data_IF_122871738122
#
_entry.id   IF_122871738122
#
_cell.length_a   1.000
_cell.length_b   1.000
_cell.length_c   1.000
_cell.angle_alpha   90.00
_cell.angle_beta   90.00
_cell.angle_gamma   90.00
#
_symmetry.space_group_name_H-M   'P 1'
#
loop_
_entity.id
_entity.type
_entity.pdbx_description
1 polymer ?
#
# COMPACT_ATOMS: atom_id res chain seq x y z
N UNK A 1 -17.98 65.86 30.94
CA UNK A 1 -17.62 65.60 29.55
C UNK A 1 -17.55 64.07 29.87
N UNK A 2 -18.48 62.97 29.81
CA UNK A 2 -18.74 61.79 29.83
C UNK A 2 -18.32 61.02 28.40
N UNK A 3 -17.45 60.65 27.75
CA UNK A 3 -17.40 59.90 26.44
C UNK A 3 -17.74 58.61 26.85
N UNK A 4 -18.22 57.55 25.92
CA UNK A 4 -18.39 56.42 26.10
C UNK A 4 -17.48 55.75 25.99
N UNK A 5 -17.43 53.74 26.57
CA UNK A 5 -16.66 53.22 25.90
C UNK A 5 -17.42 51.93 26.17
N UNK A 6 -18.24 51.38 25.00
CA UNK A 6 -19.05 50.36 24.93
C UNK A 6 -17.95 49.24 24.77
N UNK A 7 -18.09 48.65 25.73
CA UNK A 7 -17.35 47.05 25.71
C UNK A 7 -18.13 45.72 24.76
N UNK A 8 -17.58 45.65 23.61
CA UNK A 8 -18.54 44.60 22.71
C UNK A 8 -17.36 43.06 23.44
N UNK A 9 -18.45 42.20 24.16
CA UNK A 9 -18.38 41.12 24.01
C UNK A 9 -18.36 40.04 22.84
N UNK A 10 -17.24 39.15 22.87
CA UNK A 10 -16.47 38.52 21.65
C UNK A 10 -17.35 37.44 21.84
N UNK A 11 -19.01 36.71 21.18
CA UNK A 11 -19.40 35.51 21.13
C UNK A 11 -18.35 34.49 21.06
N UNK A 12 -18.36 33.80 21.84
CA UNK A 12 -17.41 32.60 22.07
C UNK A 12 -18.46 31.43 21.03
N UNK A 13 -17.26 31.11 20.25
CA UNK A 13 -17.79 29.85 19.29
C UNK A 13 -18.70 29.17 20.05
N UNK A 14 -19.66 28.22 19.90
CA UNK A 14 -20.16 27.06 20.38
C UNK A 14 -19.49 25.83 20.08
N UNK A 15 -19.02 25.23 20.75
CA UNK A 15 -18.67 23.96 20.47
C UNK A 15 -20.01 22.85 20.37
N UNK A 16 -19.52 21.97 19.02
CA UNK A 16 -20.54 21.37 18.85
C UNK A 16 -20.73 20.07 19.48
N UNK A 17 -21.95 19.98 20.29
CA UNK A 17 -22.14 18.80 21.64
C UNK A 17 -21.71 17.22 20.62
N UNK A 18 -21.44 16.48 20.92
CA UNK A 18 -21.29 15.53 20.99
C UNK A 18 -22.23 14.32 21.01
N UNK A 19 -23.06 14.12 19.91
CA UNK A 19 -24.09 13.56 20.55
C UNK A 19 -24.24 11.57 20.56
N UNK A 20 -24.61 10.97 21.31
CA UNK A 20 -24.45 9.52 21.52
C UNK A 20 -24.52 8.71 20.63
N UNK A 21 -24.14 7.71 20.42
CA UNK A 21 -24.14 6.69 19.13
C UNK A 21 -25.50 6.31 18.86
N UNK A 22 -26.01 6.01 20.00
CA UNK A 22 -27.69 5.05 20.35
C UNK A 22 -28.41 6.18 19.27
N UNK A 23 -27.86 7.70 19.89
CA UNK A 23 -29.19 8.55 19.29
C UNK A 23 -28.81 8.66 17.80
N UNK A 24 -27.55 8.32 17.11
CA UNK A 24 -27.68 8.38 15.84
C UNK A 24 -27.73 6.95 14.96
N UNK A 25 -28.39 5.93 15.54
CA UNK A 25 -28.66 4.42 14.86
C UNK A 25 -29.88 4.81 14.18
N UNK A 26 -29.92 4.14 12.60
CA UNK A 26 -31.13 4.16 12.26
C UNK A 26 -31.99 3.19 12.85
N UNK A 27 -33.30 3.81 12.15
CA UNK A 27 -34.69 3.06 12.55
C UNK A 27 -34.26 1.13 12.08
N UNK A 28 -34.74 0.59 13.12
CA UNK A 28 -34.51 -0.99 12.47
C UNK A 28 -35.27 -1.50 11.42
N UNK A 29 -35.91 -0.89 10.65
CA UNK A 29 -36.49 -1.10 9.57
C UNK A 29 -36.14 -0.32 8.38
N UNK A 30 -35.05 0.46 8.39
CA UNK A 30 -34.55 0.66 7.11
C UNK A 30 -33.07 -0.50 7.28
N UNK A 31 -32.53 -0.93 8.24
CA UNK A 31 -31.16 -1.55 8.17
C UNK A 31 -31.21 -2.18 7.19
N UNK A 32 -31.92 -3.09 6.77
CA UNK A 32 -31.93 -3.96 5.77
C UNK A 32 -31.75 -3.27 4.52
N UNK A 33 -33.02 -2.32 4.28
CA UNK A 33 -32.59 -1.31 3.12
C UNK A 33 -31.38 -0.52 2.28
N UNK A 34 -30.59 -0.03 3.82
CA UNK A 34 -30.10 0.86 4.05
C UNK A 34 -28.74 0.65 3.80
N UNK A 35 -28.41 -1.22 4.66
CA UNK A 35 -27.12 -1.85 4.34
C UNK A 35 -26.50 -1.92 3.31
N UNK A 36 -27.33 -1.58 2.10
CA UNK A 36 -26.66 -1.32 0.41
C UNK A 36 -26.23 -0.01 0.57
N UNK A 37 -26.54 0.77 0.99
CA UNK A 37 -25.84 2.50 1.04
C UNK A 37 -24.58 2.08 1.92
N UNK A 38 -25.41 1.67 3.25
CA UNK A 38 -24.13 1.67 4.21
C UNK A 38 -22.67 1.11 4.08
N UNK A 39 -23.17 -0.30 2.71
CA UNK A 39 -21.51 -1.28 1.97
C UNK A 39 -21.04 -0.01 1.02
N UNK A 40 -21.59 0.60 0.61
CA UNK A 40 -21.68 1.64 -1.00
C UNK A 40 -20.57 2.99 -0.33
N UNK A 41 -21.30 3.34 1.06
CA UNK A 41 -20.81 4.49 1.81
C UNK A 41 -19.16 4.18 2.63
N UNK A 42 -19.31 2.96 2.95
CA UNK A 42 -18.02 2.37 3.40
C UNK A 42 -16.87 2.09 2.55
N UNK A 43 -17.50 1.32 1.09
CA UNK A 43 -16.63 1.36 -0.04
C UNK A 43 -16.45 2.65 -0.51
N UNK A 44 -16.86 3.70 -0.31
CA UNK A 44 -16.46 5.56 -0.72
C UNK A 44 -15.59 5.60 0.40
N UNK A 45 -15.75 5.11 1.60
CA UNK A 45 -15.20 5.63 2.62
C UNK A 45 -13.20 5.25 2.93
N UNK A 46 -12.86 4.26 1.77
CA UNK A 46 -11.46 3.90 1.54
C UNK A 46 -11.08 4.67 -0.04
N UNK A 47 -10.21 5.45 -0.02
CA UNK A 47 -9.60 6.31 -1.21
C UNK A 47 -9.68 5.60 -2.16
N UNK A 48 -9.94 5.97 -3.30
CA UNK A 48 -10.47 5.32 -4.63
C UNK A 48 -8.86 4.34 -5.16
N UNK A 49 -8.83 3.38 -4.70
CA UNK A 49 -7.64 2.73 -4.79
C UNK A 49 -7.28 1.51 -3.90
N UNK A 50 -6.76 0.31 -4.70
CA UNK A 50 -6.72 -1.29 -3.79
C UNK A 50 -6.10 -0.99 -2.31
N UNK A 51 -6.85 -1.45 -1.09
CA UNK A 51 -6.51 -1.46 -0.16
C UNK A 51 -5.16 -2.23 0.14
N UNK A 52 -3.52 -1.52 1.21
CA UNK A 52 -2.63 -1.84 1.53
C UNK A 52 -2.84 -2.94 2.63
N UNK A 53 -2.19 -4.07 2.69
CA UNK A 53 -1.82 -4.84 3.47
C UNK A 53 -0.84 -4.49 4.06
N UNK A 54 -1.02 -4.31 5.13
CA UNK A 54 -0.06 -3.59 6.35
C UNK A 54 0.87 -4.74 7.33
N UNK A 55 2.03 -4.74 7.19
CA UNK A 55 3.09 -5.75 7.47
C UNK A 55 4.01 -5.12 8.95
N UNK A 56 3.46 -4.23 9.73
CA UNK A 56 3.54 -3.88 10.50
C UNK A 56 4.11 -4.21 12.02
N UNK A 57 4.74 -3.99 12.87
CA UNK A 57 5.12 -4.61 13.56
C UNK A 57 5.30 -5.95 14.12
N UNK A 58 6.11 -6.62 15.02
CA UNK A 58 6.69 -8.06 15.35
C UNK A 58 5.78 -9.10 15.48
N UNK A 59 4.50 -9.13 15.05
CA UNK A 59 3.84 -10.34 14.37
C UNK A 59 3.85 -11.29 13.42
N UNK A 60 3.39 -12.43 13.29
CA UNK A 60 4.18 -13.13 12.12
C UNK A 60 2.49 -12.67 11.38
N UNK A 61 1.57 -12.16 11.80
CA UNK A 61 -0.15 -11.63 11.11
C UNK A 61 0.18 -10.57 10.03
N UNK A 62 -0.11 -10.44 9.06
CA UNK A 62 -0.45 -9.16 8.07
C UNK A 62 -1.84 -8.46 8.37
N UNK A 63 -2.07 -7.25 8.30
CA UNK A 63 -3.44 -7.19 8.33
C UNK A 63 -3.70 -5.72 7.78
N UNK A 64 -5.15 -5.99 7.11
CA UNK A 64 -6.05 -5.63 6.21
C UNK A 64 -6.91 -4.53 6.89
N UNK A 65 -6.51 -3.18 7.22
CA UNK A 65 -7.29 -2.53 8.10
C UNK A 65 -6.94 -2.72 9.63
N UNK A 66 -8.16 -3.17 10.18
CA UNK A 66 -7.69 -3.77 11.85
C UNK A 66 -7.92 -5.19 11.86
N UNK A 67 -8.04 -5.81 10.57
CA UNK A 67 -8.81 -7.53 10.71
C UNK A 67 -7.65 -8.22 9.96
N UNK A 68 -7.12 -9.44 10.49
CA UNK A 68 -6.11 -9.99 10.34
C UNK A 68 -6.16 -10.66 9.10
N UNK A 69 -5.67 -10.95 8.05
CA UNK A 69 -5.72 -11.53 6.90
C UNK A 69 -4.71 -12.79 6.59
N UNK A 70 -5.22 -13.70 6.20
CA UNK A 70 -4.30 -15.45 5.80
C UNK A 70 -5.11 -15.53 6.85
N UNK A 71 -4.70 -17.49 6.70
CA UNK A 71 -4.93 -18.23 7.17
C UNK A 71 -4.60 -18.63 8.66
N UNK A 72 -5.01 -19.77 9.54
CA UNK A 72 -4.75 -19.14 11.20
C UNK A 72 -3.40 -19.33 11.48
N UNK A 73 -2.78 -19.52 10.30
CA UNK A 73 -1.35 -19.11 11.20
C UNK A 73 -0.70 -17.38 10.22
N UNK A 74 -1.38 -16.92 9.62
CA UNK A 74 -1.06 -15.60 8.87
C UNK A 74 -0.56 -15.66 7.26
N UNK A 75 -0.74 -16.98 7.18
CA UNK A 75 -0.04 -17.23 5.54
C UNK A 75 -1.09 -16.59 4.80
N UNK A 76 -1.04 -16.28 3.90
CA UNK A 76 -1.80 -15.80 2.86
C UNK A 76 -1.38 -16.20 1.37
N UNK A 77 -2.48 -16.65 1.18
CA UNK A 77 -2.80 -17.22 -0.15
C UNK A 77 -3.15 -17.03 -1.12
N UNK A 78 -2.21 -15.91 -2.19
CA UNK A 78 -3.03 -14.87 -3.18
C UNK A 78 -2.29 -15.03 -4.84
N UNK A 79 -2.47 -14.45 -5.60
CA UNK A 79 -2.51 -14.65 -7.25
C UNK A 79 -1.76 -13.38 -7.05
N UNK A 80 -0.31 -12.91 -7.49
CA UNK A 80 0.13 -11.91 -7.58
C UNK A 80 0.17 -11.26 -9.22
N UNK A 81 -1.10 -10.41 -9.37
CA UNK A 81 -1.38 -10.10 -10.96
C UNK A 81 0.01 -9.04 -11.36
N UNK A 82 0.84 -8.19 -10.88
CA UNK A 82 1.68 -7.28 -11.13
C UNK A 82 2.68 -7.10 -9.89
N UNK A 83 4.14 -6.33 -10.10
CA UNK A 83 5.08 -5.91 -8.81
C UNK A 83 5.70 -4.79 -10.08
N UNK A 84 5.76 -3.95 -9.38
CA UNK A 84 6.08 -2.57 -9.71
C UNK A 84 7.52 -2.13 -8.75
N UNK A 85 8.78 -1.59 -8.86
CA UNK A 85 9.93 -1.30 -8.00
C UNK A 85 9.12 0.74 -7.71
N UNK A 86 9.26 0.02 -6.27
CA UNK A 86 9.29 1.62 -5.54
C UNK A 86 10.20 1.94 -4.55
N UNK A 87 10.75 3.37 -4.71
CA UNK A 87 11.75 3.68 -3.88
C UNK A 87 10.75 5.23 -3.24
N UNK A 88 11.06 5.05 -1.61
CA UNK A 88 10.28 6.15 -0.81
C UNK A 88 11.20 6.62 -0.17
N UNK A 89 11.16 7.89 -0.15
CA UNK A 89 11.64 8.75 1.28
C UNK A 89 10.51 8.94 2.43
N UNK A 90 11.03 9.17 3.52
CA UNK A 90 10.16 9.63 4.53
C UNK A 90 11.09 10.71 5.29
N UNK A 91 10.56 11.92 5.19
CA UNK A 91 11.26 12.90 6.41
C UNK A 91 10.71 12.36 8.45
N UNK A 92 12.42 12.61 8.81
CA UNK A 92 11.94 12.08 10.10
C UNK A 92 11.55 10.79 10.53
N UNK A 93 12.00 9.90 11.90
CA UNK A 93 11.32 8.75 12.55
C UNK A 93 9.60 8.16 11.78
N UNK A 94 10.23 6.99 12.12
CA UNK A 94 8.46 6.03 11.67
C UNK A 94 8.19 6.19 13.11
N UNK A 95 6.59 6.63 13.20
CA UNK A 95 5.59 6.53 14.04
C UNK A 95 4.57 5.81 14.01
N UNK A 96 4.17 4.59 14.54
CA UNK A 96 3.66 3.38 14.51
C UNK A 96 2.27 4.01 15.17
N UNK A 97 1.40 3.52 13.77
CA UNK A 97 0.21 4.04 13.52
C UNK A 97 -0.37 5.42 13.13
N UNK A 98 0.75 6.04 12.90
CA UNK A 98 0.63 7.45 12.60
C UNK A 98 0.79 7.40 10.38
N UNK A 99 0.10 7.52 10.08
CA UNK A 99 0.10 7.71 8.39
C UNK A 99 0.76 9.02 7.86
N UNK A 100 2.29 8.60 7.58
CA UNK A 100 3.00 10.04 6.91
C UNK A 100 3.42 9.74 5.31
N UNK A 101 3.04 10.45 4.51
CA UNK A 101 3.47 10.49 3.20
C UNK A 101 4.82 10.48 2.73
N UNK A 102 5.35 9.71 1.98
CA UNK A 102 7.21 10.17 1.79
C UNK A 102 6.86 11.34 1.33
N UNK A 103 8.07 11.51 1.73
CA UNK A 103 8.25 13.64 0.99
C UNK A 103 9.52 13.29 -0.15
N UNK A 104 9.72 12.07 -0.83
CA UNK A 104 10.52 12.03 -1.86
C UNK A 104 9.37 10.54 -2.43
N UNK A 105 9.51 9.95 -3.77
CA UNK A 105 9.58 9.14 -3.93
C UNK A 105 9.52 8.67 -5.75
N UNK A 106 9.39 7.42 -6.31
CA UNK A 106 9.63 7.13 -7.53
C UNK A 106 9.55 5.95 -7.98
N UNK A 107 8.54 5.77 -8.52
CA UNK A 107 8.12 4.63 -9.32
C UNK A 107 8.54 4.30 -10.47
N UNK A 108 8.98 2.93 -11.23
CA UNK A 108 9.21 2.06 -12.23
C UNK A 108 7.96 2.36 -13.07
N UNK A 109 8.28 2.87 -14.32
CA UNK A 109 7.52 2.23 -15.48
C UNK A 109 7.70 1.04 -15.51
N UNK A 110 6.02 0.28 -15.74
CA UNK A 110 5.67 -1.51 -16.03
C UNK A 110 6.34 -1.82 -17.84
N UNK A 111 6.77 -0.58 -18.43
CA UNK A 111 6.96 -1.36 -19.93
C UNK A 111 8.82 -0.97 -19.89
N UNK A 112 9.26 -0.83 -18.92
CA UNK A 112 10.82 -1.11 -18.49
C UNK A 112 11.94 -2.35 -18.08
N UNK A 113 12.67 -2.62 -19.17
CA UNK A 113 13.30 -3.93 -18.90
C UNK A 113 14.39 -3.70 -17.46
N UNK A 114 13.71 -4.93 -16.43
CA UNK A 114 14.72 -4.92 -15.63
C UNK A 114 16.01 -4.32 -14.95
N UNK A 115 17.00 -4.70 -16.46
CA UNK A 115 18.11 -4.16 -16.23
C UNK A 115 18.27 -2.77 -16.59
N UNK A 116 17.11 -2.06 -16.87
CA UNK A 116 16.75 -0.23 -17.18
C UNK A 116 16.53 0.33 -16.24
N UNK A 117 16.09 -0.74 -14.89
CA UNK A 117 14.98 0.41 -13.84
C UNK A 117 16.29 0.89 -12.87
N UNK A 118 17.01 0.69 -12.58
CA UNK A 118 18.16 1.30 -11.57
C UNK A 118 18.23 2.45 -12.42
N UNK A 119 18.80 2.63 -13.77
CA UNK A 119 19.59 3.52 -14.28
C UNK A 119 17.92 4.90 -14.54
N UNK A 120 16.99 4.35 -14.98
CA UNK A 120 15.72 5.20 -15.30
C UNK A 120 15.14 5.55 -13.93
N UNK A 121 14.78 5.09 -12.94
CA UNK A 121 14.38 5.54 -11.77
C UNK A 121 14.68 6.78 -11.42
N UNK A 122 13.20 7.86 -11.49
CA UNK A 122 13.75 8.99 -10.94
C UNK A 122 12.70 9.58 -10.20
N UNK A 123 12.15 10.55 -9.22
CA UNK A 123 10.73 11.18 -9.10
C UNK A 123 10.42 12.09 -9.85
N UNK A 124 8.88 11.88 -10.19
CA UNK A 124 8.46 12.50 -10.88
C UNK A 124 8.95 14.28 -10.85
N UNK A 125 9.04 14.87 -12.04
CA UNK A 125 9.55 16.33 -12.41
C UNK A 125 9.03 17.04 -11.27
N UNK A 126 7.23 16.93 -11.18
CA UNK A 126 6.75 18.34 -10.88
C UNK A 126 6.79 17.99 -9.26
N UNK A 127 7.46 16.68 -8.63
CA UNK A 127 7.47 16.45 -6.95
C UNK A 127 7.85 17.47 -6.53
N UNK A 128 7.68 19.02 -6.02
CA UNK A 128 8.68 20.00 -5.20
C UNK A 128 9.71 19.35 -4.04
N UNK A 129 9.38 18.51 -3.68
CA UNK A 129 10.12 17.64 -2.65
C UNK A 129 10.84 16.78 -3.08
N UNK A 130 10.98 16.58 -4.26
CA UNK A 130 12.55 15.68 -4.71
C UNK A 130 13.42 16.05 -4.41
N UNK A 131 13.89 14.88 -3.93
CA UNK A 131 15.31 14.99 -2.96
C UNK A 131 16.60 14.88 -3.92
N UNK A 132 16.66 14.46 -5.47
CA UNK A 132 17.38 14.27 -6.31
C UNK A 132 16.87 14.24 -7.72
N UNK A 133 17.16 14.70 -9.01
CA UNK A 133 16.89 14.22 -10.43
C UNK A 133 16.37 12.67 -10.67
N UNK A 134 17.45 11.92 -10.33
CA UNK A 134 17.60 10.40 -10.76
C UNK A 134 18.09 9.74 -9.54
N UNK A 135 17.32 8.48 -9.15
CA UNK A 135 17.50 7.87 -7.75
C UNK A 135 19.03 7.57 -8.19
N UNK A 136 19.59 7.37 -9.06
CA UNK A 136 20.72 6.74 -8.99
C UNK A 136 21.76 7.77 -8.41
N UNK A 137 22.90 7.79 -7.74
CA UNK A 137 23.61 8.70 -7.56
C UNK A 137 22.83 10.08 -6.46
N UNK A 138 21.41 8.94 -5.92
CA UNK A 138 20.70 9.96 -5.04
C UNK A 138 21.20 9.80 -3.32
N UNK A 139 21.53 11.12 -2.76
CA UNK A 139 22.65 10.77 -1.16
C UNK A 139 21.53 10.24 -0.24
N UNK A 140 19.80 9.81 -0.27
CA UNK A 140 19.03 8.97 0.44
C UNK A 140 19.34 7.64 -0.02
N UNK A 141 19.43 7.63 -1.17
CA UNK A 141 19.87 6.07 -1.53
C UNK A 141 21.42 5.64 -1.67
N UNK A 142 22.48 6.05 -1.03
CA UNK A 142 23.50 5.08 -0.78
C UNK A 142 23.80 4.44 0.69
N UNK A 143 24.31 3.80 0.42
CA UNK A 143 24.31 2.76 2.03
C UNK A 143 24.98 3.57 2.80
N UNK A 144 24.50 3.26 4.03
CA UNK A 144 25.01 3.93 5.55
C UNK A 144 24.69 5.71 5.48
N UNK A 145 23.41 6.19 4.59
CA UNK A 145 22.44 7.01 4.40
C UNK A 145 21.38 7.25 5.77
N UNK A 146 20.99 5.93 5.97
CA UNK A 146 19.61 5.69 7.11
C UNK A 146 20.49 5.13 8.30
N UNK A 147 19.61 4.50 9.37
CA UNK A 147 19.92 3.55 10.71
C UNK A 147 20.29 2.54 10.17
N UNK A 148 21.36 1.96 10.79
CA UNK A 148 22.27 0.68 10.60
C UNK A 148 23.08 0.12 9.84
N UNK A 149 23.48 1.33 8.97
CA UNK A 149 24.16 0.76 7.82
C UNK A 149 23.26 0.98 6.57
N UNK A 150 21.81 0.98 6.75
CA UNK A 150 20.62 0.95 5.66
C UNK A 150 20.91 1.89 4.80
N UNK A 151 20.05 2.25 3.53
CA UNK A 151 20.11 3.50 3.38
C UNK A 151 18.67 4.02 3.61
N UNK A 152 18.28 5.42 3.87
CA UNK A 152 17.24 6.19 4.12
C UNK A 152 16.16 5.92 2.94
N UNK A 153 16.57 5.86 1.96
CA UNK A 153 15.35 6.00 0.93
C UNK A 153 15.33 4.24 0.65
N UNK A 154 13.88 3.55 0.88
CA UNK A 154 13.36 2.47 1.65
C UNK A 154 13.28 1.85 -0.27
N UNK A 155 13.92 1.01 -0.68
CA UNK A 155 13.78 0.43 -1.96
C UNK A 155 13.09 -0.91 -2.01
N UNK A 156 11.80 -0.84 -2.44
CA UNK A 156 10.76 -1.86 -2.51
C UNK A 156 10.12 -2.43 -3.43
N UNK A 157 9.23 -3.04 -3.56
CA UNK A 157 8.32 -3.99 -4.55
C UNK A 157 7.11 -3.52 -4.22
N UNK A 158 6.41 -2.94 -5.24
CA UNK A 158 4.43 -2.98 -4.32
C UNK A 158 4.09 -4.21 -5.75
N UNK A 159 3.43 -5.02 -5.10
CA UNK A 159 2.61 -6.17 -5.70
C UNK A 159 0.88 -5.48 -5.32
N UNK A 160 0.83 -6.27 -6.89
CA UNK A 160 -1.16 -6.15 -6.68
C UNK A 160 -1.10 -7.54 -6.81
N UNK A 161 -2.16 -8.12 -5.90
CA UNK A 161 -2.75 -9.24 -5.38
C UNK A 161 -3.85 -9.41 -5.55
N UNK A 162 -4.77 -10.49 -5.69
CA UNK A 162 -5.86 -11.07 -5.25
C UNK A 162 -5.90 -12.24 -4.90
N UNK A 163 -6.57 -12.71 -3.27
CA UNK A 163 -6.85 -13.81 -2.43
C UNK A 163 -7.08 -14.82 -3.26
N UNK A 164 -6.48 -15.85 -2.78
CA UNK A 164 -6.88 -17.15 -3.48
C UNK A 164 -8.22 -17.73 -3.47
N UNK A 165 -9.06 -17.46 -2.55
CA UNK A 165 -10.29 -17.76 -2.12
C UNK A 165 -11.45 -17.15 -3.07
N UNK A 166 -10.90 -16.20 -3.52
CA UNK A 166 -11.95 -15.57 -4.84
C UNK A 166 -12.52 -16.62 -5.81
N UNK A 167 -13.69 -17.02 -5.49
CA UNK A 167 -14.05 -18.10 -6.48
C UNK A 167 -14.36 -17.30 -8.13
N UNK A 168 -14.66 -16.22 -8.50
CA UNK A 168 -14.60 -15.32 -9.95
C UNK A 168 -13.73 -14.67 -9.76
N UNK A 169 -12.35 -14.24 -10.79
CA UNK A 169 -11.32 -13.29 -10.43
C UNK A 169 -11.86 -12.23 -10.83
N UNK A 170 -12.95 -12.51 -12.15
CA UNK A 170 -12.82 -10.90 -12.30
C UNK A 170 -13.53 -10.35 -11.79
N UNK A 171 -14.22 -10.57 -10.65
CA UNK A 171 -14.71 -9.69 -9.25
C UNK A 171 -14.22 -9.62 -7.87
N UNK A 172 -12.97 -10.17 -7.97
CA UNK A 172 -12.08 -10.52 -6.92
C UNK A 172 -11.55 -8.81 -6.56
N UNK A 173 -11.44 -8.80 -5.26
CA UNK A 173 -10.75 -7.64 -4.41
C UNK A 173 -8.86 -7.68 -4.32
N UNK A 174 -9.05 -6.45 -4.71
CA UNK A 174 -7.85 -6.54 -5.10
C UNK A 174 -6.99 -5.72 -4.10
N UNK A 175 -5.73 -6.22 -3.77
CA UNK A 175 -5.21 -5.77 -2.73
C UNK A 175 -3.57 -5.33 -2.99
N UNK A 176 -3.05 -4.24 -1.96
CA UNK A 176 -1.78 -4.17 -2.37
C UNK A 176 -0.85 -4.35 -1.42
N UNK A 177 0.97 -4.84 -1.23
CA UNK A 177 1.32 -5.43 -0.85
C UNK A 177 3.06 -4.76 -1.25
N UNK A 178 3.13 -3.78 0.01
CA UNK A 178 4.70 -3.76 0.01
C UNK A 178 6.07 -4.36 0.29
N UNK A 179 6.69 -5.22 -0.46
CA UNK A 179 7.71 -6.34 0.00
C UNK A 179 8.84 -4.95 0.46
N UNK A 180 9.18 -5.31 1.53
CA UNK A 180 10.40 -4.44 2.32
C UNK A 180 11.47 -4.73 1.94
N UNK A 181 12.79 -3.88 1.89
CA UNK A 181 14.03 -3.96 1.20
C UNK A 181 14.78 -5.44 2.18
N UNK A 182 14.42 -5.60 3.20
CA UNK A 182 14.95 -7.15 4.05
C UNK A 182 14.24 -8.53 3.24
N UNK A 183 13.26 -8.10 2.23
CA UNK A 183 12.71 -9.47 1.16
C UNK A 183 12.71 -9.17 -0.09
N UNK A 184 13.36 -8.72 -0.32
CA UNK A 184 13.94 -7.94 -2.02
C UNK A 184 14.54 -9.42 -2.38
N UNK A 185 15.71 -9.80 -1.57
CA UNK A 185 16.17 -11.02 -2.38
C UNK A 185 15.37 -12.50 -2.62
N UNK A 186 14.26 -12.58 -1.31
CA UNK A 186 13.37 -13.52 -1.89
C UNK A 186 12.27 -13.81 -2.63
N UNK A 187 12.08 -11.99 -2.73
CA UNK A 187 11.14 -11.79 -4.05
C UNK A 187 11.56 -12.29 -5.14
N UNK A 188 12.87 -11.80 -5.54
CA UNK A 188 13.79 -12.07 -6.72
C UNK A 188 14.16 -13.48 -6.71
N UNK A 189 14.71 -14.32 -5.83
CA UNK A 189 14.62 -15.57 -6.15
C UNK A 189 13.14 -16.29 -6.37
N UNK A 190 11.67 -16.20 -5.67
CA UNK A 190 10.89 -16.25 -6.33
C UNK A 190 10.14 -16.00 -7.41
N UNK A 191 10.86 -15.13 -7.97
CA UNK A 191 10.20 -14.64 -9.66
C UNK A 191 11.23 -15.25 -10.71
N UNK A 192 12.78 -15.54 -10.46
CA UNK A 192 13.04 -15.50 -11.72
C UNK A 192 13.00 -17.49 -12.01
N UNK A 193 12.69 -18.07 -11.31
CA UNK A 193 12.65 -19.30 -11.93
C UNK A 193 11.44 -19.76 -13.06
N UNK A 194 10.19 -18.55 -12.89
CA UNK A 194 8.99 -18.48 -13.30
C UNK A 194 9.03 -17.34 -14.99
N UNK A 195 9.80 -16.33 -14.65
CA UNK A 195 10.47 -16.07 -15.70
C UNK A 195 11.03 -16.33 -16.94
N UNK A 196 12.70 -17.51 -16.35
CA UNK A 196 13.30 -18.21 -17.25
C UNK A 196 12.37 -19.70 -17.57
N UNK A 197 11.13 -19.78 -17.50
CA UNK A 197 10.62 -20.54 -18.47
C UNK A 197 9.48 -19.82 -18.72
N UNK A 198 9.48 -18.59 -19.23
CA UNK A 198 8.74 -17.94 -19.72
C UNK A 198 6.96 -17.74 -19.37
N UNK A 199 7.14 -18.32 -17.94
CA UNK A 199 5.72 -18.16 -17.11
C UNK A 199 5.48 -17.09 -16.50
N UNK A 200 4.15 -16.26 -16.46
CA UNK A 200 4.01 -14.70 -15.96
C UNK A 200 3.42 -15.27 -14.21
N UNK A 201 4.02 -14.35 -13.40
CA UNK A 201 3.51 -14.89 -12.23
C UNK A 201 2.28 -15.01 -12.11
N UNK A 202 1.41 -14.04 -12.31
CA UNK A 202 -0.04 -14.16 -12.35
C UNK A 202 -0.66 -15.82 -12.29
N UNK A 203 -0.07 -16.53 -13.28
CA UNK A 203 -0.27 -17.89 -13.43
C UNK A 203 0.17 -18.73 -12.61
N UNK A 204 0.59 -18.44 -11.06
CA UNK A 204 1.07 -19.06 -10.10
C UNK A 204 0.49 -18.66 -8.97
N UNK A 205 -0.33 -19.70 -8.20
CA UNK A 205 -0.69 -19.60 -6.81
C UNK A 205 0.39 -19.41 -5.84
N UNK A 206 0.49 -18.47 -5.15
CA UNK A 206 1.55 -18.01 -4.24
C UNK A 206 0.77 -17.88 -2.66
N UNK A 207 1.46 -18.48 -1.99
CA UNK A 207 1.57 -18.69 -0.45
C UNK A 207 2.56 -17.34 0.01
N UNK A 208 2.30 -16.07 0.79
CA UNK A 208 3.12 -15.52 1.29
C UNK A 208 3.20 -15.35 2.60
N UNK A 209 4.07 -15.70 3.24
CA UNK A 209 4.47 -15.20 5.25
C UNK A 209 5.33 -14.58 5.63
N UNK A 210 4.92 -13.61 6.33
CA UNK A 210 5.54 -12.96 7.26
C UNK A 210 6.19 -13.27 8.57
N UNK A 211 7.55 -13.71 8.19
CA UNK A 211 8.51 -14.02 9.38
C UNK A 211 8.98 -12.94 10.26
N UNK A 212 9.02 -12.91 11.27
CA UNK A 212 9.74 -11.99 12.33
C UNK A 212 11.49 -12.69 12.20
N UNK A 213 11.67 -11.66 12.50
CA UNK A 213 13.53 -11.39 12.59
C UNK A 213 13.54 -12.67 14.22
N UNK A 214 14.33 -13.50 14.02
CA UNK A 214 14.64 -14.41 15.76
C UNK A 214 14.96 -13.56 16.49
N UNK A 215 15.25 -12.22 16.11
CA UNK A 215 16.07 -10.95 17.30
C UNK A 215 16.26 -9.78 16.21
N UNK A 216 16.40 -8.75 17.87
CA UNK A 216 15.44 -7.32 16.88
C UNK A 216 14.27 -6.87 16.17
N UNK A 217 13.56 -5.75 15.92
CA UNK A 217 12.39 -5.41 14.77
C UNK A 217 12.74 -5.87 13.96
N UNK A 218 12.11 -6.41 13.37
CA UNK A 218 12.25 -6.77 11.96
C UNK A 218 11.28 -7.76 11.37
N UNK A 219 11.33 -8.27 10.17
CA UNK A 219 10.88 -9.35 9.66
C UNK A 219 11.16 -9.58 8.00
N UNK A 220 10.79 -10.58 7.34
CA UNK A 220 10.74 -10.81 5.87
C UNK A 220 9.39 -11.52 5.47
N UNK A 221 9.23 -11.50 4.10
CA UNK A 221 8.29 -12.22 3.75
C UNK A 221 9.03 -13.32 2.58
N UNK A 222 8.11 -14.31 3.05
CA UNK A 222 8.91 -15.18 2.22
C UNK A 222 7.38 -15.70 1.01
N UNK A 223 7.87 -16.39 -0.33
CA UNK A 223 7.05 -16.42 -1.34
C UNK A 223 7.31 -18.11 -0.98
N UNK A 224 6.09 -18.94 -1.65
CA UNK A 224 6.34 -20.21 -1.61
C UNK A 224 5.38 -20.36 -2.78
N UNK A 225 5.48 -21.71 -3.83
CA UNK A 225 4.41 -21.59 -5.42
C UNK A 225 3.81 -22.94 -4.40
N UNK A 226 2.35 -22.57 -4.38
CA UNK A 226 1.40 -23.67 -4.01
C UNK A 226 1.02 -24.46 -4.95
N UNK A 227 1.14 -23.79 -6.15
CA UNK A 227 0.68 -24.38 -7.44
C UNK A 227 0.41 -23.83 -8.84
N UNK A 228 0.43 -24.16 -10.07
CA UNK A 228 0.34 -23.65 -11.39
C UNK A 228 -1.54 -23.39 -11.52
N UNK A 229 -1.33 -22.47 -12.54
CA UNK A 229 -2.86 -22.08 -12.32
C UNK A 229 -2.73 -22.40 -14.03
N UNK A 230 -3.54 -23.56 -14.52
CA UNK A 230 -3.43 -23.95 -15.91
C UNK A 230 -4.80 -24.33 -16.83
N UNK A 231 -6.18 -23.51 -15.86
CA UNK A 231 -7.19 -23.12 -16.19
C UNK A 231 -7.20 -21.76 -17.58
N UNK A 232 -7.06 -22.00 -18.66
CA UNK A 232 -7.22 -21.61 -19.58
C UNK A 232 -8.35 -19.95 -19.43
N UNK A 233 -8.84 -20.35 -18.95
CA UNK A 233 -10.30 -19.43 -18.74
C UNK A 233 -9.77 -18.12 -17.86
N UNK A 234 -9.45 -18.85 -16.73
CA UNK A 234 -8.95 -18.31 -15.62
C UNK A 234 -7.79 -16.99 -15.71
N UNK A 235 -6.82 -18.14 -16.25
CA UNK A 235 -5.26 -17.53 -16.93
C UNK A 235 -5.60 -16.22 -17.75
N UNK A 236 -6.93 -16.03 -18.77
CA UNK A 236 -7.30 -15.17 -19.65
C UNK A 236 -8.10 -13.61 -18.67
N UNK A 237 -8.98 -14.37 -17.41
CA UNK A 237 -9.23 -13.40 -16.97
C UNK A 237 -8.20 -12.73 -15.75
N UNK A 238 -7.22 -13.22 -15.13
CA UNK A 238 -6.41 -12.81 -14.87
C UNK A 238 -5.61 -11.66 -16.11
N UNK A 239 -5.19 -12.52 -16.80
CA UNK A 239 -4.17 -11.51 -17.76
C UNK A 239 -5.13 -10.19 -18.00
N UNK A 240 -6.67 -10.51 -18.14
CA UNK A 240 -7.73 -8.79 -18.23
C UNK A 240 -7.60 -8.10 -16.86
N UNK A 241 -7.17 -8.48 -15.92
CA UNK A 241 -6.85 -7.99 -14.52
C UNK A 241 -5.60 -7.15 -14.79
N UNK A 242 -4.53 -7.46 -14.83
CA UNK A 242 -3.99 -6.62 -14.83
C UNK A 242 -3.49 -5.81 -15.85
N UNK A 243 -3.98 -6.13 -17.11
CA UNK A 243 -3.69 -5.02 -18.07
C UNK A 243 -5.32 -3.71 -17.99
N UNK A 244 -5.85 -3.88 -16.62
CA UNK A 244 -6.61 -3.06 -16.44
C UNK A 244 -6.56 -2.43 -15.08
N UNK A 245 -7.14 -3.05 -14.26
CA UNK A 245 -7.09 -2.50 -12.47
C UNK A 245 -5.61 -2.45 -11.79
N UNK A 246 -5.32 -3.55 -11.73
CA UNK A 246 -4.18 -4.00 -11.40
C UNK A 246 -2.59 -3.09 -11.70
N UNK A 247 -2.83 -2.98 -13.35
CA UNK A 247 -1.98 -2.03 -13.44
C UNK A 247 -2.61 -0.35 -12.84
N UNK A 248 -3.07 0.57 -13.03
CA UNK A 248 -4.00 1.38 -12.79
C UNK A 248 -3.20 1.40 -11.01
N UNK A 249 -3.82 0.54 -10.62
CA UNK A 249 -3.03 0.43 -8.69
C UNK A 249 -1.87 0.57 -8.41
N UNK A 250 -1.09 -0.18 -9.42
CA UNK A 250 0.75 -0.70 -9.10
C UNK A 250 0.95 0.81 -9.49
N UNK A 251 0.41 1.86 -10.24
CA UNK A 251 1.14 3.04 -10.83
C UNK A 251 0.74 3.71 -10.15
N UNK A 252 0.25 4.32 -9.40
CA UNK A 252 -0.70 5.17 -8.49
C UNK A 252 0.37 5.60 -7.86
N UNK A 253 0.72 6.73 -7.74
CA UNK A 253 1.81 7.33 -7.11
C UNK A 253 1.29 7.54 -5.41
N UNK A 254 2.11 7.50 -4.76
CA UNK A 254 1.95 7.51 -3.17
C UNK A 254 1.02 8.33 -2.39
N UNK A 255 0.52 8.18 -1.72
CA UNK A 255 -0.16 10.12 -0.98
C UNK A 255 0.46 10.63 -0.82
N UNK A 256 0.95 11.59 -1.88
CA UNK A 256 1.75 13.26 -1.11
C UNK A 256 0.66 13.50 0.38
N UNK A 257 1.32 14.26 0.93
CA UNK A 257 0.77 14.90 1.84
C UNK A 257 0.94 16.21 1.14
N UNK A 258 -0.31 16.87 1.03
CA UNK A 258 -0.73 18.29 0.27
C UNK A 258 0.07 19.21 1.63
N UNK A 259 1.90 19.99 0.52
CA UNK A 259 2.03 20.97 1.77
C UNK A 259 0.92 22.03 1.86
N UNK A 260 0.36 22.21 3.12
CA UNK A 260 -0.33 23.32 3.68
C UNK A 260 0.33 24.73 3.23
N UNK A 261 -0.30 24.84 2.25
CA UNK A 261 0.48 26.35 1.86
C UNK A 261 -0.15 27.32 2.70
N UNK A 262 0.26 27.88 3.65
CA UNK A 262 0.16 28.69 4.69
C UNK A 262 0.36 29.81 3.93
N UNK A 263 -0.68 30.99 3.61
CA UNK A 263 -1.17 31.99 2.78
C UNK A 263 -0.59 33.33 4.09
#
# INVERSE_FOLDING_TARGET
MASKKTARKRKKASAVATVGRSTMALPAELEDEFAKYVNRDRASAGAAGWPFIKTEGSTPFMMLGEQKIGDANGALDAIVLGAVRINTHYEGDFQPGVVTPPTCFALADLAWDAAEIDAKLAPPAELPTKASDACQGCRFNAFGSGRGNSKACKNSVRLALIPADSKDFTKADGLLLNVPPASMKLWSSYVQPWASIGRPIFSVLTQIEKMPAQRGSGFTLHFTPMGPIDDVESLRELAARVSSDAEAALTQPPMTGEASTSS
#
